data_IF_692237369233
#
_entry.id   IF_692237369233
#
_cell.length_a   1.000
_cell.length_b   1.000
_cell.length_c   1.000
_cell.angle_alpha   90.00
_cell.angle_beta   90.00
_cell.angle_gamma   90.00
#
_symmetry.space_group_name_H-M   'P 1'
#
loop_
_entity.id
_entity.type
_entity.pdbx_description
1 polymer ?
#
# COMPACT_ATOMS: atom_id res chain seq x y z
N UNK A 1 -33.32 5.57 -10.59
CA UNK A 1 -35.16 5.24 -11.26
C UNK A 1 -35.81 5.09 -9.94
N UNK A 2 -36.98 6.05 -10.06
CA UNK A 2 -37.98 6.28 -8.62
C UNK A 2 -38.88 5.39 -9.41
N UNK A 3 -39.67 4.70 -8.57
CA UNK A 3 -40.69 3.35 -9.32
C UNK A 3 -41.82 3.66 -7.14
N UNK A 4 -42.40 4.15 -7.56
CA UNK A 4 -43.68 3.37 -6.17
C UNK A 4 -43.30 4.53 -5.00
N UNK A 5 -42.19 5.48 -4.95
CA UNK A 5 -41.54 5.96 -4.07
C UNK A 5 -40.11 5.54 -3.30
N UNK A 6 -39.93 4.39 -4.02
CA UNK A 6 -38.39 4.26 -4.19
C UNK A 6 -37.48 4.86 -4.99
N UNK A 7 -36.27 5.34 -4.62
CA UNK A 7 -35.07 5.51 -5.87
C UNK A 7 -34.00 4.55 -5.52
N UNK A 8 -34.33 3.76 -6.37
CA UNK A 8 -32.70 3.00 -6.52
C UNK A 8 -31.43 3.69 -7.39
N UNK A 9 -30.55 3.64 -6.51
CA UNK A 9 -28.81 3.85 -7.31
C UNK A 9 -28.19 2.76 -7.20
N UNK A 10 -27.31 2.69 -8.01
CA UNK A 10 -26.12 1.56 -8.47
C UNK A 10 -25.03 2.34 -8.32
N UNK A 11 -24.38 1.99 -7.66
CA UNK A 11 -22.57 2.36 -7.47
C UNK A 11 -21.65 1.01 -7.60
N UNK A 12 -20.53 1.36 -7.99
CA UNK A 12 -19.17 0.31 -8.34
C UNK A 12 -18.29 -0.28 -6.98
N UNK A 13 -18.54 1.10 -5.91
CA UNK A 13 -17.68 0.82 -4.75
C UNK A 13 -18.03 0.88 -3.68
N UNK A 14 -17.56 -0.29 -3.34
CA UNK A 14 -17.94 -1.39 -2.32
C UNK A 14 -17.85 -0.40 -0.86
N UNK A 15 -16.24 0.43 -0.82
CA UNK A 15 -16.04 1.04 0.38
C UNK A 15 -16.43 1.89 0.68
N UNK A 16 -17.51 3.16 -0.99
CA UNK A 16 -18.27 3.79 -0.99
C UNK A 16 -19.20 3.46 -0.12
N UNK A 17 -19.73 2.70 -0.69
CA UNK A 17 -21.36 1.82 0.11
C UNK A 17 -21.14 1.93 1.80
N UNK A 18 -20.16 1.20 2.04
CA UNK A 18 -19.96 0.83 3.78
C UNK A 18 -19.52 2.03 3.97
N UNK A 19 -18.83 3.28 3.87
CA UNK A 19 -18.54 4.80 4.51
C UNK A 19 -19.75 5.59 4.71
N UNK A 20 -20.59 5.27 4.02
CA UNK A 20 -22.08 5.92 3.85
C UNK A 20 -23.23 6.06 5.84
N UNK A 21 -22.64 5.02 5.75
CA UNK A 21 -23.21 3.99 7.21
C UNK A 21 -22.64 4.63 8.33
N UNK A 22 -21.09 4.94 8.20
CA UNK A 22 -20.72 5.30 9.54
C UNK A 22 -19.45 6.49 9.56
N UNK A 23 -20.32 7.72 8.41
CA UNK A 23 -19.70 9.25 8.41
C UNK A 23 -19.26 9.33 9.58
N UNK A 24 -18.32 10.11 9.91
CA UNK A 24 -17.42 10.61 11.19
C UNK A 24 -17.10 12.15 10.31
N UNK A 25 -17.39 13.00 11.47
CA UNK A 25 -17.42 14.89 11.37
C UNK A 25 -16.04 15.06 10.58
N UNK A 26 -14.74 14.91 10.89
CA UNK A 26 -13.86 15.38 9.92
C UNK A 26 -13.23 14.91 9.05
N UNK A 27 -13.03 15.39 8.15
CA UNK A 27 -12.29 15.25 6.64
C UNK A 27 -12.97 14.01 5.95
N UNK A 28 -14.80 14.16 6.06
CA UNK A 28 -15.78 13.78 5.65
C UNK A 28 -16.85 14.30 5.13
N UNK A 29 -16.06 15.27 4.18
CA UNK A 29 -17.32 16.55 4.14
C UNK A 29 -18.39 16.29 2.72
N UNK A 30 -17.44 15.22 2.19
CA UNK A 30 -18.72 14.59 0.85
C UNK A 30 -19.90 13.83 1.50
N UNK A 31 -19.02 13.00 2.26
CA UNK A 31 -20.39 11.88 2.95
C UNK A 31 -21.14 12.79 3.86
N UNK A 32 -20.91 13.60 4.41
CA UNK A 32 -21.63 14.56 5.16
C UNK A 32 -22.87 15.08 4.19
N UNK A 33 -22.58 15.55 3.02
CA UNK A 33 -23.31 16.30 2.17
C UNK A 33 -24.38 14.84 1.61
N UNK A 34 -23.58 13.67 1.32
CA UNK A 34 -24.08 12.50 0.90
C UNK A 34 -25.60 12.63 1.72
N UNK A 35 -25.06 12.45 3.02
CA UNK A 35 -25.91 11.94 4.18
C UNK A 35 -27.27 12.86 4.35
N UNK A 36 -26.61 14.13 4.25
CA UNK A 36 -27.99 15.58 4.14
C UNK A 36 -28.89 15.26 3.32
N UNK A 37 -28.58 15.18 2.07
CA UNK A 37 -28.93 14.91 0.22
C UNK A 37 -29.93 13.65 0.75
N UNK A 38 -29.67 12.53 1.39
CA UNK A 38 -30.29 11.31 2.09
C UNK A 38 -31.69 11.50 2.79
N UNK A 39 -31.00 12.42 4.06
CA UNK A 39 -32.04 12.48 4.82
C UNK A 39 -33.47 13.55 4.49
N UNK A 40 -33.10 14.52 3.73
CA UNK A 40 -33.50 15.66 2.73
C UNK A 40 -35.00 15.11 1.79
N UNK A 41 -34.42 13.86 0.98
CA UNK A 41 -35.39 12.76 0.00
C UNK A 41 -36.39 11.84 0.95
N UNK A 42 -35.49 11.39 1.98
CA UNK A 42 -36.45 10.71 2.88
C UNK A 42 -37.69 11.66 3.87
N UNK A 43 -37.22 13.13 3.96
CA UNK A 43 -38.29 14.13 4.35
C UNK A 43 -39.34 13.88 3.46
N UNK A 44 -38.97 13.89 2.18
CA UNK A 44 -40.06 13.95 1.38
C UNK A 44 -40.42 12.55 0.58
N UNK A 45 -40.76 11.52 1.60
CA UNK A 45 -41.08 10.32 1.11
C UNK A 45 -40.68 9.39 0.27
N UNK A 46 -39.84 9.57 -0.17
CA UNK A 46 -39.04 9.49 -1.32
C UNK A 46 -37.72 7.93 -0.44
N UNK A 47 -37.79 6.51 -0.85
CA UNK A 47 -36.82 5.64 0.03
C UNK A 47 -35.69 5.36 -1.24
N UNK A 48 -34.90 5.90 -0.64
CA UNK A 48 -33.38 5.65 -1.60
C UNK A 48 -32.67 4.47 -1.01
N UNK A 49 -32.23 3.81 -1.90
CA UNK A 49 -31.23 2.51 -1.62
C UNK A 49 -30.12 2.55 -2.58
N UNK A 50 -29.17 1.95 -1.98
CA UNK A 50 -27.86 1.38 -3.04
C UNK A 50 -27.48 0.56 -3.07
N UNK A 51 -27.41 -0.19 -4.80
CA UNK A 51 -27.00 -1.26 -4.85
C UNK A 51 -25.51 -1.63 -5.27
N UNK A 52 -25.12 -2.42 -4.91
CA UNK A 52 -23.67 -2.70 -5.45
C UNK A 52 -23.62 -3.13 -6.72
N UNK A 53 -22.94 -2.73 -7.97
CA UNK A 53 -22.80 -3.82 -9.50
C UNK A 53 -21.41 -3.99 -9.62
N UNK A 54 -20.76 -4.75 -10.25
CA UNK A 54 -19.44 -5.09 -10.61
C UNK A 54 -19.55 -4.23 -11.83
N UNK A 55 -17.85 -3.86 -11.97
CA UNK A 55 -17.45 -3.06 -13.28
C UNK A 55 -17.06 -3.92 -14.39
N UNK A 56 -17.28 -3.18 -15.74
CA UNK A 56 -16.81 -3.69 -16.60
C UNK A 56 -17.87 -5.13 -16.91
N UNK A 57 -18.67 -5.78 -16.59
CA UNK A 57 -19.81 -6.94 -16.77
C UNK A 57 -20.58 -6.27 -17.77
N UNK A 58 -20.57 -5.04 -18.77
CA UNK A 58 -21.45 -4.56 -19.61
C UNK A 58 -22.85 -4.66 -19.73
N UNK A 59 -22.97 -4.20 -18.34
CA UNK A 59 -24.18 -3.27 -18.14
C UNK A 59 -23.93 -1.98 -18.77
N UNK A 60 -25.59 -1.68 -19.29
CA UNK A 60 -25.67 -0.39 -20.31
C UNK A 60 -25.44 0.88 -19.57
N UNK A 61 -26.42 0.39 -18.47
CA UNK A 61 -26.48 1.45 -17.46
C UNK A 61 -24.75 2.59 -16.54
N UNK A 62 -23.99 0.80 -16.47
CA UNK A 62 -23.14 1.58 -15.96
C UNK A 62 -22.00 1.79 -16.57
N UNK A 63 -21.96 1.34 -18.04
CA UNK A 63 -21.07 1.68 -18.87
C UNK A 63 -21.49 3.09 -19.30
N UNK A 64 -22.47 3.39 -19.43
CA UNK A 64 -23.04 4.94 -20.09
C UNK A 64 -22.44 5.79 -18.44
N UNK A 65 -22.38 5.56 -17.55
CA UNK A 65 -22.48 6.24 -15.95
C UNK A 65 -20.75 6.44 -15.98
N UNK A 66 -19.69 5.54 -16.21
CA UNK A 66 -18.46 5.21 -16.30
C UNK A 66 -18.07 5.94 -17.62
N UNK A 67 -18.36 5.94 -18.82
CA UNK A 67 -17.86 6.83 -20.25
C UNK A 67 -18.50 8.31 -20.20
N UNK A 68 -19.59 8.55 -19.32
CA UNK A 68 -20.13 10.19 -18.42
C UNK A 68 -18.62 10.62 -17.76
N UNK A 69 -18.98 9.99 -16.79
CA UNK A 69 -17.46 10.22 -15.89
C UNK A 69 -16.01 10.38 -16.54
N UNK A 70 -15.83 9.73 -17.37
CA UNK A 70 -14.55 9.50 -18.21
C UNK A 70 -14.57 11.18 -18.85
N UNK A 71 -15.58 11.05 -19.58
CA UNK A 71 -15.81 12.36 -20.43
C UNK A 71 -15.71 13.76 -19.83
N UNK A 72 -16.10 13.68 -18.11
CA UNK A 72 -16.58 14.99 -17.41
C UNK A 72 -14.96 15.05 -16.91
N UNK A 73 -13.92 14.26 -17.05
CA UNK A 73 -12.59 14.47 -16.91
C UNK A 73 -11.67 14.92 -17.61
N UNK A 74 -12.80 15.55 -19.26
CA UNK A 74 -11.91 15.61 -20.17
C UNK A 74 -11.48 14.40 -21.28
N UNK A 75 -11.36 13.35 -21.02
CA UNK A 75 -11.32 12.26 -21.70
C UNK A 75 -12.30 12.28 -23.01
N UNK A 76 -11.16 11.62 -23.85
CA UNK A 76 -12.04 11.47 -24.86
C UNK A 76 -11.87 10.46 -26.07
N UNK A 77 -12.44 9.70 -26.82
CA UNK A 77 -11.64 8.95 -28.17
C UNK A 77 -12.02 9.26 -29.43
N UNK A 78 -10.95 10.00 -29.97
CA UNK A 78 -10.61 10.85 -31.20
C UNK A 78 -10.21 9.89 -31.99
N UNK A 79 -10.81 9.44 -33.44
CA UNK A 79 -9.96 8.75 -34.35
C UNK A 79 -8.68 9.88 -34.99
N UNK A 80 -7.27 9.04 -34.73
CA UNK A 80 -6.27 9.40 -35.37
C UNK A 80 -6.10 9.75 -36.93
N UNK A 81 -4.73 9.91 -37.02
CA UNK A 81 -4.79 10.19 -38.82
C UNK A 81 -4.49 8.63 -39.58
N UNK A 82 -5.10 7.53 -38.89
CA UNK A 82 -4.64 6.36 -39.47
C UNK A 82 -6.46 5.60 -38.56
N UNK A 83 -7.39 6.13 -38.99
CA UNK A 83 -8.79 5.72 -38.24
C UNK A 83 -8.31 5.19 -36.96
N UNK A 84 -7.57 4.60 -36.20
CA UNK A 84 -7.74 4.24 -35.20
C UNK A 84 -8.36 5.33 -34.06
N UNK A 85 -8.94 4.76 -33.01
CA UNK A 85 -9.43 5.13 -31.81
C UNK A 85 -8.59 5.26 -31.00
N UNK A 86 -7.92 6.59 -30.78
CA UNK A 86 -6.83 6.98 -29.09
C UNK A 86 -7.27 7.74 -28.44
N UNK A 87 -7.08 7.45 -26.87
CA UNK A 87 -7.65 8.13 -26.28
C UNK A 87 -6.98 9.52 -26.06
N UNK A 88 -7.81 10.53 -26.04
CA UNK A 88 -6.80 11.94 -25.71
C UNK A 88 -7.47 12.48 -24.19
N UNK A 89 -6.89 12.99 -23.71
CA UNK A 89 -7.03 13.69 -22.40
C UNK A 89 -7.29 15.16 -22.73
N UNK A 90 -8.19 15.82 -22.71
CA UNK A 90 -8.68 17.30 -23.12
C UNK A 90 -9.07 18.21 -22.02
N UNK A 91 -8.45 17.65 -20.61
CA UNK A 91 -8.27 18.43 -19.77
C UNK A 91 -7.33 19.32 -19.48
N UNK A 92 -7.65 20.80 -19.50
CA UNK A 92 -7.42 21.95 -19.57
C UNK A 92 -7.15 22.69 -18.27
N UNK A 93 -7.57 21.86 -17.44
CA UNK A 93 -8.18 21.95 -15.89
C UNK A 93 -6.73 21.93 -14.81
N UNK A 94 -6.28 20.99 -15.47
CA UNK A 94 -4.85 20.82 -14.84
C UNK A 94 -3.87 21.61 -15.45
N UNK A 95 -2.54 21.89 -14.49
CA UNK A 95 -2.29 23.29 -14.93
C UNK A 95 -0.72 22.55 -16.09
N UNK A 96 -1.12 22.74 -17.91
CA UNK A 96 -0.08 22.29 -18.01
C UNK A 96 0.89 23.10 -17.50
N UNK A 97 2.09 21.88 -17.86
CA UNK A 97 3.48 22.67 -16.92
C UNK A 97 3.85 23.25 -18.43
N UNK A 98 3.73 24.43 -18.91
CA UNK A 98 3.99 25.31 -19.96
C UNK A 98 5.45 25.68 -19.61
N UNK A 99 6.55 26.20 -20.21
CA UNK A 99 7.78 26.10 -20.01
C UNK A 99 9.01 24.99 -18.96
N UNK A 100 8.44 24.13 -18.94
CA UNK A 100 9.46 22.44 -19.20
C UNK A 100 10.04 22.35 -20.06
N UNK A 101 11.23 22.46 -20.00
CA UNK A 101 12.48 22.88 -21.32
C UNK A 101 13.25 20.67 -21.32
N UNK A 102 12.20 20.43 -20.56
CA UNK A 102 12.80 18.87 -20.68
C UNK A 102 11.09 17.87 -20.65
N UNK A 103 11.05 16.83 -21.34
CA UNK A 103 10.09 15.98 -21.28
C UNK A 103 10.27 15.43 -19.75
N UNK A 104 8.29 15.57 -18.90
CA UNK A 104 8.14 14.95 -18.24
C UNK A 104 8.93 13.56 -17.27
N UNK A 105 9.32 12.59 -18.21
CA UNK A 105 9.57 11.55 -18.18
C UNK A 105 11.42 11.62 -17.94
N UNK A 106 11.93 12.55 -18.44
CA UNK A 106 12.98 12.79 -18.00
C UNK A 106 13.26 13.59 -16.36
N UNK A 107 12.35 14.68 -16.37
CA UNK A 107 12.55 14.86 -15.47
C UNK A 107 11.64 14.52 -13.60
N UNK A 108 10.84 13.48 -14.46
CA UNK A 108 10.58 11.96 -13.06
C UNK A 108 11.69 11.07 -12.75
N UNK A 109 12.26 11.18 -14.20
CA UNK A 109 14.10 10.09 -13.96
C UNK A 109 14.67 10.75 -13.06
N UNK A 110 14.76 12.27 -13.41
CA UNK A 110 15.95 12.83 -12.55
C UNK A 110 15.54 13.22 -10.90
N UNK A 111 14.39 13.15 -10.81
CA UNK A 111 13.93 13.70 -9.79
C UNK A 111 13.75 12.13 -8.98
N UNK A 112 13.96 10.58 -9.43
CA UNK A 112 13.50 9.77 -8.45
C UNK A 112 15.51 9.68 -8.21
N UNK A 113 16.25 9.59 -9.30
CA UNK A 113 17.64 9.95 -9.30
C UNK A 113 18.33 10.47 -7.82
N UNK A 114 17.93 11.85 -8.08
CA UNK A 114 17.59 12.79 -6.38
C UNK A 114 17.59 11.81 -5.10
N UNK A 115 15.73 11.44 -5.36
CA UNK A 115 15.66 10.87 -4.03
C UNK A 115 16.52 9.44 -3.98
N UNK A 116 16.81 8.74 -4.38
CA UNK A 116 17.75 7.45 -4.60
C UNK A 116 18.97 7.73 -4.13
N UNK A 117 19.40 8.79 -4.28
CA UNK A 117 20.63 9.00 -3.91
C UNK A 117 20.49 9.81 -2.36
N UNK A 118 19.83 10.52 -2.47
CA UNK A 118 19.62 11.26 -1.17
C UNK A 118 18.93 10.00 0.41
N UNK A 119 18.50 9.09 -0.10
CA UNK A 119 18.09 7.85 0.23
C UNK A 119 19.08 7.17 0.84
N UNK A 120 20.01 7.04 -0.15
CA UNK A 120 21.42 6.29 0.07
C UNK A 120 22.48 7.19 0.86
N UNK A 121 22.51 8.18 0.96
CA UNK A 121 22.85 9.23 1.88
C UNK A 121 22.99 9.17 3.39
N UNK A 122 21.34 9.09 3.77
CA UNK A 122 20.32 9.13 4.92
C UNK A 122 20.91 7.81 5.24
N UNK A 123 20.58 6.60 4.71
CA UNK A 123 21.08 5.27 4.92
C UNK A 123 22.59 5.33 5.57
N UNK A 124 23.34 5.69 4.82
CA UNK A 124 25.09 5.85 5.43
C UNK A 124 25.27 6.47 6.80
N UNK A 125 24.97 7.85 6.78
CA UNK A 125 24.91 8.78 7.97
C UNK A 125 23.47 8.07 9.21
N UNK A 126 22.34 7.54 8.83
CA UNK A 126 21.71 7.54 10.46
C UNK A 126 22.47 6.20 11.06
N UNK A 127 22.03 6.68 12.37
CA UNK A 127 22.87 5.92 13.52
C UNK A 127 21.92 5.28 14.33
N UNK A 128 20.28 5.07 13.41
CA UNK A 128 19.30 4.05 14.21
C UNK A 128 19.24 3.14 13.00
N UNK A 129 18.58 1.88 13.37
CA UNK A 129 18.25 0.60 12.70
C UNK A 129 19.59 -0.12 12.19
N UNK A 130 21.20 0.07 12.88
CA UNK A 130 22.24 -0.06 12.19
C UNK A 130 22.92 -1.67 12.43
N UNK A 131 21.95 -2.18 12.94
CA UNK A 131 21.32 -3.69 12.79
C UNK A 131 21.23 -4.58 11.42
N UNK A 132 20.22 -3.70 10.41
CA UNK A 132 19.86 -3.92 8.97
C UNK A 132 21.28 -3.56 8.09
N UNK A 133 22.42 -2.51 8.79
CA UNK A 133 23.06 -2.37 7.77
C UNK A 133 24.42 -3.69 7.74
N UNK A 134 24.41 -4.66 8.49
CA UNK A 134 25.18 -5.68 8.59
C UNK A 134 24.96 -7.28 7.34
N UNK A 135 23.85 -6.24 6.91
CA UNK A 135 23.01 -7.16 5.77
C UNK A 135 22.18 -6.64 4.77
N UNK A 136 22.35 -5.43 4.76
CA UNK A 136 21.86 -5.00 3.61
C UNK A 136 22.96 -3.21 3.76
N UNK A 137 23.99 -3.57 2.73
CA UNK A 137 24.82 -2.39 1.98
C UNK A 137 24.22 -1.04 1.61
N UNK A 138 22.78 -1.40 0.69
CA UNK A 138 22.54 -0.03 0.19
C UNK A 138 21.24 -0.39 0.20
N UNK A 139 20.39 1.03 -0.06
CA UNK A 139 18.53 1.06 -0.35
C UNK A 139 18.74 0.00 -1.63
N UNK A 140 17.88 -0.91 -2.07
CA UNK A 140 17.57 -1.58 -3.15
C UNK A 140 16.18 -2.58 -3.70
N UNK A 141 15.61 -2.39 -4.53
CA UNK A 141 14.65 -3.76 -4.75
C UNK A 141 14.56 -4.78 -4.64
N UNK A 142 15.83 -4.99 -4.53
CA UNK A 142 16.16 -6.21 -3.99
C UNK A 142 15.44 -6.88 -2.68
N UNK A 143 15.68 -5.90 -2.09
CA UNK A 143 15.16 -5.90 -0.39
C UNK A 143 13.47 -6.22 -0.54
N UNK A 144 12.66 -5.80 -1.35
CA UNK A 144 11.12 -5.64 -1.67
C UNK A 144 10.90 -7.28 -1.83
N UNK A 145 11.92 -7.37 -3.39
CA UNK A 145 11.88 -9.34 -4.04
C UNK A 145 11.98 -10.43 -2.52
N UNK A 146 12.51 -10.05 -1.75
CA UNK A 146 13.25 -10.94 -0.86
C UNK A 146 11.31 -10.96 -0.06
N UNK A 147 10.55 -10.11 0.04
CA UNK A 147 8.81 -10.43 0.51
C UNK A 147 7.54 -10.52 -1.00
N UNK A 148 7.97 -11.29 -1.91
CA UNK A 148 7.37 -11.17 -3.40
C UNK A 148 6.73 -12.71 -3.22
N UNK A 149 7.41 -13.77 -2.59
CA UNK A 149 6.97 -14.86 -2.32
C UNK A 149 6.69 -15.99 -1.58
N UNK A 150 6.51 -14.47 -0.44
CA UNK A 150 6.40 -15.05 1.11
C UNK A 150 5.05 -14.32 1.52
N UNK A 151 4.37 -15.52 2.54
CA UNK A 151 3.24 -15.07 2.68
C UNK A 151 3.07 -14.05 3.76
N UNK A 152 1.95 -13.32 4.33
CA UNK A 152 2.27 -12.10 5.18
C UNK A 152 3.09 -12.90 6.50
N UNK A 153 3.02 -13.56 7.17
CA UNK A 153 3.37 -14.19 8.74
C UNK A 153 4.99 -14.34 8.30
N UNK A 154 5.19 -15.15 7.10
CA UNK A 154 7.00 -15.02 6.54
C UNK A 154 7.37 -14.28 6.57
N UNK A 155 6.92 -12.92 5.39
CA UNK A 155 7.31 -11.74 5.30
C UNK A 155 7.77 -11.02 6.77
N UNK A 156 6.73 -10.95 8.10
CA UNK A 156 6.44 -10.33 8.98
C UNK A 156 8.33 -10.82 9.59
N UNK A 157 7.95 -12.14 9.97
CA UNK A 157 9.04 -13.17 10.70
C UNK A 157 10.81 -12.85 10.11
N UNK A 158 10.77 -12.30 8.48
CA UNK A 158 11.83 -12.39 7.75
C UNK A 158 12.35 -10.63 8.14
N UNK A 159 11.24 -9.81 8.37
CA UNK A 159 11.25 -8.87 8.44
C UNK A 159 12.18 -8.55 10.01
N UNK A 160 11.47 -8.49 11.35
CA UNK A 160 11.26 -8.76 12.63
C UNK A 160 12.89 -9.64 12.96
N UNK A 161 13.80 -10.59 11.95
CA UNK A 161 14.84 -11.14 11.95
C UNK A 161 15.80 -9.79 11.14
N UNK A 162 15.63 -9.33 10.05
CA UNK A 162 16.66 -8.50 9.60
C UNK A 162 16.58 -7.21 10.51
N UNK A 163 15.60 -6.83 10.91
CA UNK A 163 15.63 -5.52 11.89
C UNK A 163 16.54 -5.81 13.13
N UNK A 164 16.58 -6.70 13.44
CA UNK A 164 16.58 -7.71 14.91
C UNK A 164 15.38 -6.98 16.36
N UNK A 165 14.47 -6.31 15.54
CA UNK A 165 13.35 -5.93 16.21
C UNK A 165 12.39 -7.49 16.05
N UNK A 166 12.80 -8.36 17.08
CA UNK A 166 12.18 -9.77 17.03
C UNK A 166 12.15 -9.84 18.43
N UNK A 167 10.92 -10.48 19.01
CA UNK A 167 10.58 -11.19 20.24
C UNK A 167 11.91 -12.17 20.68
N UNK A 168 13.08 -12.06 21.13
CA UNK A 168 14.29 -12.62 21.41
C UNK A 168 14.82 -11.68 22.82
N UNK A 169 15.28 -13.06 23.48
CA UNK A 169 15.32 -12.62 25.06
C UNK A 169 16.46 -11.53 24.90
N UNK A 170 17.59 -11.15 24.11
CA UNK A 170 18.00 -9.73 24.12
C UNK A 170 17.79 -8.83 23.93
N UNK A 171 16.71 -8.69 22.90
CA UNK A 171 16.22 -7.55 21.86
C UNK A 171 15.16 -6.91 23.53
N UNK A 172 14.08 -7.81 24.06
CA UNK A 172 13.22 -8.09 24.83
C UNK A 172 13.98 -7.24 26.23
N UNK A 173 15.35 -7.23 26.84
CA UNK A 173 15.77 -7.57 27.52
C UNK A 173 16.12 -5.82 27.45
N UNK A 174 16.97 -5.01 26.13
CA UNK A 174 17.27 -4.13 25.97
C UNK A 174 15.84 -3.07 25.91
N UNK A 175 14.92 -3.96 25.85
CA UNK A 175 13.52 -2.53 25.83
C UNK A 175 12.78 -2.90 27.38
N UNK A 176 13.48 -3.25 28.52
CA UNK A 176 13.21 -3.46 29.81
C UNK A 176 12.16 -4.10 29.75
N UNK A 177 11.44 -5.11 29.22
CA UNK A 177 9.91 -5.97 29.03
C UNK A 177 9.91 -6.71 30.87
N UNK A 178 9.16 -6.51 31.42
CA UNK A 178 8.69 -7.02 32.45
C UNK A 178 9.38 -8.27 32.90
N UNK A 179 9.80 -9.27 33.85
CA UNK A 179 10.39 -10.37 33.69
C UNK A 179 11.28 -11.53 32.86
N UNK A 180 12.16 -9.94 32.03
CA UNK A 180 12.95 -10.97 31.28
C UNK A 180 14.47 -9.51 32.09
N UNK A 181 15.24 -10.98 33.09
CA UNK A 181 16.41 -9.87 34.09
C UNK A 181 17.49 -9.73 32.67
N UNK A 182 18.02 -10.68 32.28
CA UNK A 182 18.92 -11.09 30.51
C UNK A 182 19.00 -10.83 29.89
N UNK A 183 19.86 -10.84 28.15
CA UNK A 183 19.45 -10.81 27.25
C UNK A 183 20.38 -12.31 27.09
N UNK A 184 20.65 -13.01 27.33
CA UNK A 184 21.37 -14.59 27.16
C UNK A 184 20.63 -15.47 26.60
N UNK A 185 21.04 -15.87 25.87
CA UNK A 185 20.57 -17.20 25.41
C UNK A 185 20.93 -18.47 26.73
N UNK A 186 19.86 -19.15 26.14
CA UNK A 186 20.08 -20.84 26.92
C UNK A 186 21.13 -21.67 26.59
N UNK A 187 21.44 -21.31 25.96
CA UNK A 187 22.94 -22.01 25.77
C UNK A 187 24.14 -21.42 26.57
N UNK A 188 24.12 -20.52 26.62
CA UNK A 188 25.14 -19.68 27.59
C UNK A 188 26.28 -19.31 27.13
N UNK A 189 26.29 -18.69 25.38
CA UNK A 189 27.02 -18.78 24.83
C UNK A 189 26.86 -17.18 24.56
N UNK A 190 26.11 -16.56 25.16
CA UNK A 190 26.00 -14.64 24.87
C UNK A 190 24.96 -14.65 24.67
N UNK A 191 24.84 -13.33 24.17
CA UNK A 191 23.17 -12.98 23.96
C UNK A 191 22.76 -13.42 22.59
N UNK A 192 21.03 -13.65 23.10
CA UNK A 192 20.29 -14.08 21.90
C UNK A 192 19.85 -13.71 21.12
N UNK A 193 20.79 -13.67 19.85
CA UNK A 193 20.54 -12.35 18.78
C UNK A 193 19.65 -13.17 17.92
N UNK A 194 19.29 -12.59 16.76
CA UNK A 194 19.45 -13.65 15.32
C UNK A 194 20.66 -14.01 14.79
N UNK A 195 21.57 -13.52 14.38
CA UNK A 195 22.96 -13.68 14.19
C UNK A 195 23.40 -15.15 15.02
N UNK A 196 23.42 -15.21 15.84
CA UNK A 196 23.12 -15.84 17.58
C UNK A 196 22.62 -17.55 16.77
N UNK A 197 21.22 -17.88 16.94
CA UNK A 197 20.43 -18.65 16.33
C UNK A 197 20.92 -19.22 15.68
N UNK A 198 20.61 -17.97 14.42
CA UNK A 198 20.64 -18.80 12.78
C UNK A 198 22.24 -19.23 12.13
N UNK A 199 23.44 -18.60 13.35
CA UNK A 199 25.00 -19.18 12.76
C UNK A 199 25.48 -19.68 14.03
N UNK A 200 25.28 -19.70 15.53
CA UNK A 200 26.31 -20.13 16.33
C UNK A 200 25.96 -21.09 17.50
N UNK A 201 24.32 -20.85 17.58
CA UNK A 201 23.67 -21.27 18.69
C UNK A 201 23.62 -23.00 18.57
N UNK A 202 24.67 -24.05 19.77
CA UNK A 202 24.66 -25.35 19.64
C UNK A 202 23.31 -26.05 19.47
N UNK A 203 22.01 -25.27 20.35
CA UNK A 203 20.22 -25.82 20.21
C UNK A 203 20.07 -26.13 18.83
N UNK A 204 20.48 -25.15 17.92
CA UNK A 204 20.09 -24.85 16.88
C UNK A 204 20.90 -25.80 15.66
N UNK A 205 21.56 -26.91 15.92
CA UNK A 205 22.94 -27.31 15.18
C UNK A 205 22.22 -28.31 14.24
N UNK A 206 21.54 -29.15 14.62
CA UNK A 206 20.67 -29.63 13.47
C UNK A 206 19.63 -29.24 12.29
N UNK A 207 19.15 -28.41 12.51
CA UNK A 207 18.23 -27.56 11.87
C UNK A 207 19.12 -26.52 10.73
N UNK A 208 20.29 -26.17 11.14
CA UNK A 208 21.43 -25.74 10.55
C UNK A 208 21.63 -26.78 9.31
N UNK A 209 22.02 -28.15 10.07
CA UNK A 209 22.95 -29.09 9.25
C UNK A 209 21.92 -29.52 8.20
N UNK A 210 20.32 -29.61 8.44
CA UNK A 210 19.44 -29.83 7.66
C UNK A 210 19.13 -28.95 6.19
N UNK A 211 18.76 -27.84 7.00
CA UNK A 211 18.86 -26.59 5.90
C UNK A 211 20.10 -26.53 4.88
N UNK A 212 21.57 -27.01 5.26
CA UNK A 212 22.61 -27.15 4.42
C UNK A 212 22.28 -27.96 3.25
N UNK A 213 21.84 -29.39 4.05
CA UNK A 213 21.84 -30.27 2.98
C UNK A 213 20.35 -30.27 2.09
N UNK A 214 19.42 -29.54 2.48
CA UNK A 214 18.49 -29.50 1.51
C UNK A 214 18.65 -27.95 0.32
N UNK A 215 19.90 -27.61 0.38
CA UNK A 215 20.57 -26.59 -0.94
C UNK A 215 21.56 -27.46 -2.18
N UNK A 216 21.60 -29.03 -1.65
CA UNK A 216 22.27 -29.49 -2.56
C UNK A 216 21.01 -30.62 -3.07
#
# INVERSE_FOLDING_TARGET
>A
MIIDGWMFYYARSQAAIQAIDGAQKTGQQILGSIAEKWDELRSQGVQVTIHWIPAHQGIEGNERADIAAKEATGWRLVQNNRGRQVPLDMDSTAPRLVGLQQPLSALKRDLKTLAYKQWEQNWQQNQQGRTLFRVVDKPSKKNIELHTRLSRPLSSILTQMRTGNISLRHFLYKRKIPGIDNGECQCQRGAQTVTHILLSCPRFKEERNAWKNERT
#
